data_IF_026732067252
#
_entry.id   IF_026732067252
#
_cell.length_a   1.000
_cell.length_b   1.000
_cell.length_c   1.000
_cell.angle_alpha   90.00
_cell.angle_beta   90.00
_cell.angle_gamma   90.00
#
_symmetry.space_group_name_H-M   'P 1'
#
loop_
_entity.id
_entity.type
_entity.pdbx_description
1 polymer ?
#
# COMPACT_ATOMS: atom_id res chain seq x y z
N UNK A 1 5.37 -31.19 -58.12
CA UNK A 1 4.69 -29.57 -58.39
C UNK A 1 2.98 -29.53 -57.70
N UNK A 2 3.07 -28.30 -56.55
CA UNK A 2 1.92 -27.78 -56.12
C UNK A 2 2.90 -27.21 -54.45
N UNK A 3 2.40 -25.96 -54.87
CA UNK A 3 2.98 -24.80 -54.56
C UNK A 3 1.73 -24.34 -53.34
N UNK A 4 2.31 -24.47 -52.10
CA UNK A 4 1.45 -24.03 -50.81
C UNK A 4 1.72 -22.04 -50.78
N UNK A 5 0.57 -21.86 -50.86
CA UNK A 5 0.68 -20.13 -50.02
C UNK A 5 0.68 -20.30 -48.20
N UNK A 6 1.56 -19.14 -48.35
CA UNK A 6 1.91 -18.80 -47.22
C UNK A 6 0.60 -17.55 -46.65
N UNK A 7 -0.56 -18.06 -46.32
CA UNK A 7 -1.78 -16.58 -45.85
C UNK A 7 -1.25 -16.85 -44.26
N UNK A 8 -0.76 -16.24 -43.83
CA UNK A 8 -0.68 -15.89 -41.98
C UNK A 8 -0.23 -14.76 -41.55
N UNK A 9 -0.02 -13.64 -42.72
CA UNK A 9 0.61 -12.49 -41.21
C UNK A 9 -0.40 -11.34 -41.31
N UNK A 10 -1.56 -11.51 -41.93
CA UNK A 10 -2.85 -10.25 -41.77
C UNK A 10 -3.46 -10.55 -40.30
N UNK A 11 -3.59 -11.32 -39.55
CA UNK A 11 -4.17 -11.36 -38.43
C UNK A 11 -3.76 -10.47 -37.07
N UNK A 12 -2.64 -10.35 -37.13
CA UNK A 12 -2.02 -9.55 -36.14
C UNK A 12 -1.77 -7.83 -36.01
N UNK A 13 -1.90 -7.21 -37.40
CA UNK A 13 -2.17 -5.84 -37.22
C UNK A 13 -3.80 -5.31 -37.10
N UNK A 14 -4.28 -5.84 -37.15
CA UNK A 14 -6.19 -5.31 -36.84
C UNK A 14 -6.29 -5.60 -35.17
N UNK A 15 -5.91 -6.80 -35.04
CA UNK A 15 -6.31 -6.49 -33.36
C UNK A 15 -5.57 -5.95 -32.62
N UNK A 16 -4.32 -5.07 -32.70
CA UNK A 16 -3.61 -4.12 -32.48
C UNK A 16 -4.16 -2.31 -32.71
N UNK A 17 -4.88 -2.27 -33.71
CA UNK A 17 -5.63 -1.23 -33.71
C UNK A 17 -7.01 -0.87 -33.36
N UNK A 18 -7.42 -1.63 -32.98
CA UNK A 18 -8.59 -1.84 -31.85
C UNK A 18 -8.58 -1.37 -30.61
N UNK A 19 -7.30 -1.09 -30.02
CA UNK A 19 -6.84 -1.18 -28.58
C UNK A 19 -6.87 0.27 -27.96
N UNK A 20 -6.75 1.32 -29.45
CA UNK A 20 -6.62 2.72 -29.03
C UNK A 20 -7.53 3.04 -29.91
N UNK A 21 -8.79 4.15 -29.90
CA UNK A 21 -9.42 5.19 -30.31
C UNK A 21 -8.64 5.20 -31.96
N UNK A 22 -9.05 5.51 -32.63
CA UNK A 22 -8.01 6.29 -33.70
C UNK A 22 -8.04 7.74 -34.35
N UNK A 23 -8.41 8.20 -32.96
CA UNK A 23 -9.36 9.79 -33.08
C UNK A 23 -8.19 10.51 -31.84
N UNK A 24 -7.57 9.54 -30.75
CA UNK A 24 -6.64 9.88 -30.09
C UNK A 24 -5.51 10.81 -30.68
N UNK A 25 -5.34 12.03 -29.94
CA UNK A 25 -4.55 13.11 -30.83
C UNK A 25 -3.25 12.81 -28.98
N UNK A 26 -2.27 13.54 -29.57
CA UNK A 26 -1.34 13.51 -28.84
C UNK A 26 -1.55 14.55 -27.85
N UNK A 27 -2.42 15.53 -27.97
CA UNK A 27 -3.12 17.04 -27.32
C UNK A 27 -4.41 15.78 -25.98
N UNK A 28 -4.91 14.97 -27.22
CA UNK A 28 -5.84 14.24 -25.65
C UNK A 28 -5.14 13.51 -24.50
N UNK A 29 -3.88 12.72 -24.94
CA UNK A 29 -2.98 12.25 -24.33
C UNK A 29 -2.27 13.18 -22.89
N UNK A 30 -1.72 14.56 -23.47
CA UNK A 30 -1.32 15.19 -22.73
C UNK A 30 -2.60 16.15 -21.61
N UNK A 31 -3.91 16.31 -22.09
CA UNK A 31 -4.75 16.63 -21.44
C UNK A 31 -5.34 15.64 -20.45
N UNK A 32 -5.41 14.28 -20.35
CA UNK A 32 -5.52 13.36 -19.44
C UNK A 32 -4.50 13.10 -18.58
N UNK A 33 -3.03 13.25 -19.09
CA UNK A 33 -1.94 12.85 -18.10
C UNK A 33 -1.92 14.52 -17.44
N UNK A 34 -2.47 15.60 -17.82
CA UNK A 34 -2.65 16.62 -16.69
C UNK A 34 -3.58 16.80 -15.94
N UNK A 35 -4.43 16.49 -16.41
CA UNK A 35 -6.07 16.35 -15.21
C UNK A 35 -5.83 14.95 -14.41
N UNK A 36 -4.76 14.06 -14.76
CA UNK A 36 -4.04 13.39 -13.61
C UNK A 36 -3.74 13.80 -12.59
N UNK A 37 -2.44 14.35 -13.35
CA UNK A 37 -1.55 15.42 -12.25
C UNK A 37 -2.29 16.36 -11.50
N UNK A 38 -3.12 17.37 -12.25
CA UNK A 38 -3.68 17.72 -11.29
C UNK A 38 -4.38 17.66 -9.95
N UNK A 39 -5.30 16.29 -10.11
CA UNK A 39 -6.23 15.33 -9.08
C UNK A 39 -4.92 14.77 -8.40
N UNK A 40 -3.76 14.52 -8.58
CA UNK A 40 -3.10 14.00 -7.17
C UNK A 40 -2.21 14.70 -7.07
N UNK A 41 -1.82 15.99 -7.60
CA UNK A 41 -1.85 17.39 -6.58
C UNK A 41 -2.60 17.46 -5.77
N UNK A 42 -4.07 17.89 -5.97
CA UNK A 42 -5.11 17.89 -5.25
C UNK A 42 -5.90 17.40 -3.70
N UNK A 43 -5.24 15.62 -4.35
CA UNK A 43 -5.07 14.53 -3.42
C UNK A 43 -3.82 15.04 -2.53
N UNK A 44 -2.39 14.78 -2.84
CA UNK A 44 -1.62 14.99 -2.10
C UNK A 44 -1.63 16.58 -0.99
N UNK A 45 -2.03 17.52 -1.18
CA UNK A 45 -2.40 18.45 -0.54
C UNK A 45 -3.40 18.34 0.62
N UNK A 46 -4.74 17.74 0.18
CA UNK A 46 -5.64 17.46 0.73
C UNK A 46 -5.28 16.45 1.90
N UNK A 47 -4.40 15.09 1.78
CA UNK A 47 -3.93 14.60 2.85
C UNK A 47 -2.72 15.18 3.63
N UNK A 48 -2.48 16.22 3.85
CA UNK A 48 -1.38 16.62 4.32
C UNK A 48 -1.51 16.55 5.95
N UNK A 49 -0.86 15.66 7.11
CA UNK A 49 -0.66 15.49 8.32
C UNK A 49 -1.59 14.25 8.40
N UNK A 50 -1.83 13.44 6.95
CA UNK A 50 -2.53 12.32 7.49
C UNK A 50 -1.94 11.16 8.14
N UNK A 51 -2.31 10.32 8.88
CA UNK A 51 -2.06 8.79 9.12
C UNK A 51 -2.21 8.14 8.51
N UNK A 52 -1.50 6.72 8.11
CA UNK A 52 -1.52 5.63 7.01
C UNK A 52 -1.92 4.81 7.79
N UNK A 53 -3.17 4.20 7.21
CA UNK A 53 -3.84 2.56 8.20
C UNK A 53 -3.30 2.08 7.55
N UNK A 54 -2.61 0.98 6.99
CA UNK A 54 -2.34 -0.27 6.13
C UNK A 54 -3.16 -1.62 6.48
N UNK A 55 -3.47 -2.19 6.07
CA UNK A 55 -4.48 -3.92 6.26
C UNK A 55 -4.18 -4.62 4.98
N UNK A 56 -4.26 -5.43 5.36
CA UNK A 56 -4.18 -6.96 3.85
C UNK A 56 -5.02 -7.10 3.25
N UNK A 57 -6.27 -7.16 3.97
CA UNK A 57 -7.59 -7.95 3.73
C UNK A 57 -8.97 -7.32 3.72
N UNK A 58 -9.70 -7.15 3.01
CA UNK A 58 -11.05 -6.36 2.90
C UNK A 58 -11.82 -6.62 4.32
N UNK A 59 -11.57 -7.62 5.03
CA UNK A 59 -12.48 -7.98 6.45
C UNK A 59 -11.35 -6.97 7.67
N UNK A 60 -10.20 -6.79 7.25
CA UNK A 60 -9.50 -5.91 8.27
C UNK A 60 -9.82 -4.32 7.80
N UNK A 61 -9.98 -4.28 6.89
CA UNK A 61 -10.67 -2.96 6.45
C UNK A 61 -11.70 -2.46 7.27
N UNK A 62 -12.59 -3.25 6.90
CA UNK A 62 -14.31 -3.03 6.63
C UNK A 62 -14.21 -2.18 7.88
N UNK A 63 -13.71 -2.80 9.47
CA UNK A 63 -14.14 -1.45 10.09
C UNK A 63 -13.82 -0.41 10.90
N UNK A 64 -12.77 0.09 9.67
CA UNK A 64 -12.07 1.39 9.67
C UNK A 64 -12.91 1.77 8.41
N UNK A 65 -13.71 1.52 7.36
CA UNK A 65 -14.19 2.19 6.66
C UNK A 65 -15.85 2.19 7.06
N UNK A 66 -16.33 1.66 8.07
CA UNK A 66 -17.59 2.00 8.83
C UNK A 66 -17.25 3.21 9.92
N UNK A 67 -16.17 3.53 10.42
CA UNK A 67 -15.84 4.12 11.59
C UNK A 67 -15.55 5.57 11.30
N UNK A 68 -15.33 5.87 9.32
CA UNK A 68 -14.63 7.03 8.63
C UNK A 68 -15.68 7.73 8.17
N UNK A 69 -15.46 8.93 7.02
CA UNK A 69 -15.98 9.37 6.15
C UNK A 69 -15.64 9.12 5.21
N UNK A 70 -15.35 9.13 4.12
CA UNK A 70 -15.37 9.19 2.58
C UNK A 70 -14.99 10.54 2.32
N UNK A 71 -14.07 10.89 2.27
CA UNK A 71 -13.05 12.14 2.06
C UNK A 71 -13.26 12.23 1.05
N UNK A 72 -12.57 11.37 -0.16
CA UNK A 72 -12.15 11.87 -1.91
C UNK A 72 -12.60 9.86 -2.24
N UNK A 73 -12.83 10.21 -3.15
CA UNK A 73 -13.02 9.00 -4.13
C UNK A 73 -12.02 7.87 -4.04
N UNK A 74 -11.97 6.46 -3.59
CA UNK A 74 -11.01 5.74 -3.22
C UNK A 74 -10.73 5.11 -4.90
N UNK A 75 -8.93 5.07 -5.20
CA UNK A 75 -8.38 4.85 -5.91
C UNK A 75 -7.46 3.53 -6.04
N UNK A 76 -6.74 3.04 -6.99
CA UNK A 76 -5.86 1.69 -7.36
C UNK A 76 -4.55 2.13 -7.60
N UNK A 77 -3.55 1.82 -7.04
CA UNK A 77 -2.14 1.71 -7.60
C UNK A 77 -1.68 0.38 -7.62
N UNK A 78 -0.99 0.20 -8.58
CA UNK A 78 -1.01 -1.69 -8.46
C UNK A 78 -1.73 -2.29 -7.89
N UNK A 79 -1.01 -2.94 -6.78
CA UNK A 79 -2.21 -4.28 -6.51
C UNK A 79 -2.72 -3.71 -5.42
N UNK A 80 -2.16 -2.29 -4.48
CA UNK A 80 -2.91 -1.40 -3.35
C UNK A 80 -4.34 -1.21 -3.66
N UNK A 81 -5.28 -1.27 -3.14
CA UNK A 81 -5.90 -0.01 -3.08
C UNK A 81 -6.07 1.13 -1.60
N UNK A 82 -6.87 2.34 -2.10
CA UNK A 82 -6.47 3.44 -1.43
C UNK A 82 -7.08 4.22 -1.04
N UNK A 83 -7.82 4.88 -0.04
CA UNK A 83 -9.07 5.24 0.65
C UNK A 83 -8.82 6.51 1.55
N UNK A 84 -8.72 7.47 1.00
CA UNK A 84 -8.66 8.55 1.30
C UNK A 84 -10.03 9.10 2.70
N UNK A 85 -9.84 8.97 3.70
CA UNK A 85 -11.54 9.48 4.77
C UNK A 85 -10.66 10.26 5.95
N UNK A 86 -11.24 10.52 6.66
CA UNK A 86 -11.68 11.56 7.71
C UNK A 86 -12.36 10.42 8.62
N UNK A 87 -11.57 10.87 9.74
CA UNK A 87 -12.05 10.08 11.37
C UNK A 87 -12.44 11.03 11.95
N UNK A 88 -14.02 11.16 12.17
CA UNK A 88 -13.79 12.79 13.32
C UNK A 88 -13.94 12.73 15.12
N UNK A 89 -13.28 13.10 15.34
CA UNK A 89 -13.03 13.07 17.22
C UNK A 89 -13.55 14.28 17.75
N UNK A 90 -14.67 14.33 18.10
CA UNK A 90 -15.28 15.56 18.70
C UNK A 90 -15.62 16.41 17.84
N UNK A 91 -15.15 17.71 17.50
CA UNK A 91 -15.28 18.64 16.74
C UNK A 91 -14.06 18.78 15.28
N UNK A 92 -12.79 17.78 15.73
CA UNK A 92 -12.03 17.69 14.84
C UNK A 92 -12.01 16.65 13.87
N UNK A 93 -11.80 16.86 12.86
CA UNK A 93 -11.24 15.95 11.37
C UNK A 93 -10.18 15.68 11.22
N UNK A 94 -9.75 14.55 11.68
CA UNK A 94 -8.03 13.71 10.97
C UNK A 94 -8.19 13.19 9.94
N UNK A 95 -7.32 13.86 8.91
CA UNK A 95 -7.31 12.78 8.15
C UNK A 95 -6.57 11.49 7.85
N UNK A 96 -7.00 10.28 7.33
CA UNK A 96 -6.69 9.19 7.39
C UNK A 96 -6.53 8.56 6.11
N UNK A 97 -5.37 7.92 5.19
CA UNK A 97 -5.22 7.32 4.04
C UNK A 97 -5.20 6.03 4.89
N UNK A 98 -6.02 4.75 4.34
CA UNK A 98 -6.79 3.88 5.07
C UNK A 98 -6.10 3.38 3.38
N UNK A 99 -4.75 1.81 3.25
CA UNK A 99 -4.66 0.85 2.48
C UNK A 99 -4.56 -0.32 2.45
N UNK A 100 -5.39 -0.74 1.55
CA UNK A 100 -5.34 -2.34 1.80
C UNK A 100 -4.49 -2.61 0.46
N UNK A 101 -3.60 -3.29 1.27
CA UNK A 101 -2.49 -3.99 0.49
C UNK A 101 -2.45 -5.20 -0.24
N UNK A 102 -3.11 -6.12 -0.03
CA UNK A 102 -2.89 -7.44 0.03
C UNK A 102 -2.27 -8.36 0.89
N UNK A 103 -2.13 -9.38 0.92
CA UNK A 103 -1.64 -10.13 2.06
C UNK A 103 0.32 -10.41 1.53
N UNK A 104 1.01 -10.17 2.11
CA UNK A 104 2.61 -10.53 2.20
C UNK A 104 3.31 -9.05 2.29
N UNK A 105 4.91 -9.35 2.65
CA UNK A 105 5.57 -8.21 3.17
C UNK A 105 5.67 -7.14 2.15
N UNK A 106 5.94 -7.87 1.11
CA UNK A 106 6.38 -7.07 -0.46
C UNK A 106 5.40 -6.42 -1.08
N UNK A 107 3.98 -6.83 -0.78
CA UNK A 107 2.93 -6.20 -1.45
C UNK A 107 2.93 -4.70 0.25
N UNK A 108 2.49 -5.00 1.43
CA UNK A 108 2.59 -4.23 2.26
C UNK A 108 3.79 -3.18 2.21
N UNK A 109 4.60 -3.24 1.88
CA UNK A 109 5.96 -2.28 1.49
C UNK A 109 5.80 -1.50 0.54
N UNK A 110 5.30 -2.30 -0.24
CA UNK A 110 5.25 -1.15 -1.73
C UNK A 110 3.95 -0.60 -1.59
N UNK A 111 2.86 -0.39 -0.66
CA UNK A 111 1.29 -0.25 -0.27
C UNK A 111 1.64 1.18 0.43
N UNK A 112 2.46 0.57 1.39
CA UNK A 112 2.85 1.84 2.53
C UNK A 112 4.21 2.81 2.03
N UNK A 113 5.11 2.42 1.16
CA UNK A 113 5.76 3.41 0.07
C UNK A 113 4.96 4.69 -0.35
N UNK A 114 4.07 3.90 -1.12
CA UNK A 114 2.88 4.76 -1.97
C UNK A 114 2.11 5.09 -1.25
N UNK A 115 1.64 5.03 -0.29
CA UNK A 115 1.00 5.76 0.83
C UNK A 115 1.69 7.10 1.20
N UNK A 116 2.97 6.87 1.81
CA UNK A 116 3.73 7.36 2.31
C UNK A 116 3.99 8.93 1.32
N UNK A 117 4.26 8.74 -0.08
CA UNK A 117 4.50 9.47 -0.84
C UNK A 117 2.99 10.63 -1.19
N UNK A 118 1.49 9.90 -1.02
CA UNK A 118 0.71 10.77 -1.21
C UNK A 118 0.06 11.54 0.24
N UNK A 119 0.38 10.81 1.38
CA UNK A 119 0.64 11.51 2.44
C UNK A 119 1.57 12.72 2.90
N UNK A 120 1.36 13.44 2.15
CA UNK A 120 2.80 14.77 2.56
C UNK A 120 2.50 15.37 3.86
N UNK A 121 3.69 15.38 3.92
CA UNK A 121 3.94 15.39 5.69
C UNK A 121 2.93 14.06 6.87
N UNK A 122 3.25 12.91 6.46
CA UNK A 122 2.49 11.52 7.23
C UNK A 122 2.81 11.62 8.62
N UNK A 123 2.30 11.60 8.95
CA UNK A 123 1.99 11.98 10.66
C UNK A 123 2.67 10.80 11.46
N UNK A 124 2.29 9.35 10.74
CA UNK A 124 2.87 7.84 11.14
C UNK A 124 1.76 7.09 10.19
N UNK A 125 2.50 5.63 10.41
CA UNK A 125 1.68 4.38 9.59
C UNK A 125 1.38 3.13 11.02
N UNK A 126 0.43 3.38 10.77
CA UNK A 126 -0.56 1.98 11.04
C UNK A 126 -0.48 0.95 10.69
N UNK A 127 0.53 -0.17 10.87
CA UNK A 127 -0.14 -1.66 10.18
C UNK A 127 -0.92 -2.67 11.13
N UNK A 128 -2.34 -2.34 10.93
CA UNK A 128 -3.55 -3.15 11.60
C UNK A 128 -3.87 -4.55 10.62
N UNK A 129 -3.64 -5.25 11.55
CA UNK A 129 -4.32 -6.80 10.99
C UNK A 129 -4.90 -7.90 12.09
N UNK A 130 -4.89 -8.84 11.43
CA UNK A 130 -5.31 -10.05 12.30
C UNK A 130 -3.80 -10.33 12.79
N UNK A 131 -4.12 -11.26 14.03
CA UNK A 131 -2.80 -12.08 14.46
C UNK A 131 -3.36 -13.52 15.16
N UNK A 132 -2.33 -14.56 15.51
CA UNK A 132 -2.25 -15.44 16.30
C UNK A 132 -1.75 -14.86 17.90
N UNK A 133 -2.78 -15.02 18.71
CA UNK A 133 -2.14 -14.51 20.38
C UNK A 133 -1.30 -15.91 20.46
N UNK A 134 -0.34 -15.73 20.99
CA UNK A 134 0.49 -16.79 21.23
C UNK A 134 0.62 -16.86 23.12
N UNK A 135 0.42 -15.73 23.41
CA UNK A 135 0.54 -16.03 25.05
C UNK A 135 -0.67 -16.30 25.28
N UNK A 136 -0.69 -17.22 26.80
CA UNK A 136 -1.96 -17.59 27.24
C UNK A 136 -2.87 -16.71 27.88
N UNK A 137 -2.67 -15.49 28.03
CA UNK A 137 -3.40 -14.35 28.75
C UNK A 137 -4.20 -13.89 27.55
N UNK A 138 -3.79 -13.73 26.24
CA UNK A 138 -4.74 -13.15 24.92
C UNK A 138 -5.39 -13.94 25.10
N UNK A 139 -6.84 -12.87 24.36
CA UNK A 139 -7.67 -13.95 23.99
C UNK A 139 -8.64 -13.47 22.61
N UNK A 140 -9.02 -14.23 21.97
CA UNK A 140 -9.63 -13.64 20.98
C UNK A 140 -10.49 -12.07 21.38
N UNK A 141 -10.09 -11.48 20.19
CA UNK A 141 -10.81 -10.28 20.14
C UNK A 141 -9.79 -9.16 20.85
N UNK A 142 -8.66 -9.58 21.78
CA UNK A 142 -8.01 -8.62 22.32
C UNK A 142 -7.06 -7.74 21.38
N UNK A 143 -7.06 -6.30 21.83
CA UNK A 143 -5.92 -5.58 20.76
C UNK A 143 -4.66 -5.78 21.25
N UNK A 144 -3.39 -5.82 20.52
CA UNK A 144 -2.13 -5.99 20.89
C UNK A 144 -1.61 -4.79 20.39
N UNK A 145 -1.15 -3.99 21.15
CA UNK A 145 0.31 -3.25 20.36
C UNK A 145 1.35 -3.47 20.17
N UNK A 146 2.29 -4.00 18.96
CA UNK A 146 3.58 -4.54 19.33
C UNK A 146 4.66 -3.28 19.54
N UNK A 147 5.21 -3.36 20.42
CA UNK A 147 6.54 -2.63 20.61
C UNK A 147 7.86 -2.91 20.25
N UNK A 148 7.80 -4.10 20.19
CA UNK A 148 9.06 -5.09 19.12
C UNK A 148 8.85 -5.54 18.22
N UNK A 149 9.27 -6.03 17.13
CA UNK A 149 9.49 -6.35 15.74
C UNK A 149 10.45 -7.22 15.27
N UNK A 150 10.57 -8.93 15.04
CA UNK A 150 11.14 -8.98 14.40
C UNK A 150 11.22 -10.27 13.27
N UNK A 151 12.04 -10.84 12.43
CA UNK A 151 11.53 -11.74 11.29
C UNK A 151 11.95 -13.09 12.00
N UNK A 152 10.71 -14.13 12.28
CA UNK A 152 10.81 -15.04 12.80
C UNK A 152 11.28 -16.27 11.91
N UNK A 153 11.69 -16.32 10.52
CA UNK A 153 11.77 -17.02 9.23
C UNK A 153 13.39 -16.31 8.69
N UNK A 154 13.58 -15.56 9.19
CA UNK A 154 15.21 -15.20 8.81
C UNK A 154 15.99 -15.89 9.54
N UNK A 155 17.39 -16.67 8.47
CA UNK A 155 18.32 -17.54 9.43
C UNK A 155 19.51 -16.96 8.52
N UNK A 156 20.40 -16.03 8.94
CA UNK A 156 21.23 -15.89 8.59
C UNK A 156 22.68 -16.23 9.37
N UNK A 157 22.53 -17.18 10.58
CA UNK A 157 23.87 -17.56 11.55
C UNK A 157 24.17 -17.97 10.82
N UNK A 158 24.75 -18.46 9.75
CA UNK A 158 25.58 -19.20 8.95
C UNK A 158 26.88 -17.73 8.65
N UNK A 159 26.35 -16.49 8.58
CA UNK A 159 27.29 -15.50 8.12
C UNK A 159 27.59 -14.68 9.45
N UNK A 160 26.90 -15.31 11.08
CA UNK A 160 27.92 -14.65 12.01
C UNK A 160 26.52 -13.67 12.54
N UNK A 161 25.27 -13.42 12.44
CA UNK A 161 24.02 -12.78 12.49
C UNK A 161 23.32 -13.53 13.29
N UNK A 162 22.28 -12.86 14.29
CA UNK A 162 21.73 -13.64 14.78
C UNK A 162 20.07 -13.91 14.29
N UNK A 163 19.00 -14.75 14.83
CA UNK A 163 18.29 -15.77 14.46
C UNK A 163 17.41 -14.36 14.36
N UNK A 164 16.61 -14.64 13.18
CA UNK A 164 15.50 -13.39 13.10
C UNK A 164 16.21 -11.68 12.08
N UNK A 165 17.76 -11.89 12.12
CA UNK A 165 18.04 -10.75 11.84
C UNK A 165 18.40 -11.29 10.26
N UNK A 166 17.88 -9.70 9.68
CA UNK A 166 18.27 -9.80 8.26
C UNK A 166 19.54 -8.95 8.20
N UNK A 167 20.37 -9.64 7.62
CA UNK A 167 22.06 -8.78 7.08
C UNK A 167 22.14 -7.26 6.61
N UNK A 168 23.02 -6.76 7.56
CA UNK A 168 22.52 -5.03 7.57
C UNK A 168 21.53 -4.55 8.01
N UNK A 169 20.72 -5.19 8.60
CA UNK A 169 19.29 -4.72 9.38
C UNK A 169 19.73 -4.90 11.10
N UNK A 170 19.11 -4.20 12.05
CA UNK A 170 18.79 -4.39 13.08
C UNK A 170 18.06 -5.72 13.82
N UNK A 171 18.57 -6.00 14.55
CA UNK A 171 18.38 -7.86 15.09
C UNK A 171 16.78 -7.24 14.93
N UNK A 172 16.28 -6.54 16.36
CA UNK A 172 14.31 -6.39 16.31
C UNK A 172 14.55 -4.83 16.15
N UNK A 173 12.84 -4.68 15.57
CA UNK A 173 12.43 -3.55 15.25
C UNK A 173 11.59 -2.57 16.55
N UNK A 174 11.62 -1.26 16.88
CA UNK A 174 10.51 -1.29 17.76
C UNK A 174 11.05 0.31 18.34
N UNK A 175 10.71 0.27 19.81
CA UNK A 175 11.02 2.13 20.37
C UNK A 175 12.49 1.61 20.38
N UNK A 176 13.15 2.77 19.99
CA UNK A 176 14.44 3.13 20.27
C UNK A 176 14.72 3.79 21.65
N UNK A 177 15.74 3.50 22.37
CA UNK A 177 16.07 3.94 23.54
C UNK A 177 16.33 5.58 24.10
N UNK A 178 16.12 6.09 24.35
CA UNK A 178 16.76 7.67 24.23
C UNK A 178 18.14 8.14 23.68
N UNK A 179 18.74 7.32 23.41
CA UNK A 179 20.18 7.40 22.91
C UNK A 179 20.28 7.12 21.18
N UNK A 180 18.71 6.90 21.08
CA UNK A 180 18.94 5.93 19.36
C UNK A 180 19.00 5.20 18.86
N UNK A 181 19.66 3.70 19.95
CA UNK A 181 19.56 2.71 20.20
C UNK A 181 18.63 1.77 19.72
N UNK A 182 18.41 1.39 19.25
CA UNK A 182 17.12 -0.09 19.27
C UNK A 182 17.95 -1.13 19.78
N UNK A 183 16.73 -1.65 20.96
CA UNK A 183 17.53 -2.75 21.63
C UNK A 183 17.34 -3.97 20.35
#
# INVERSE_FOLDING_TARGET
MSEQHHSGEQGHSEEAAQMFPTDFTPADIFNEMYADLENLNDLMMSFSNAIVIQVAMDEELAPFLAATEQAQPSFTEGVAKFYPRYLTLEEDQVPLLLVRSKIGLVNAASAVTEAINYATNCLGVISAGTAGGLAQHINVGDVVLGSNYLYTDADATIFGYERGQIPGMPVSYGDRDSEGRGD
#
